data_IF_833324153830
#
_entry.id   IF_833324153830
#
_cell.length_a   1.000
_cell.length_b   1.000
_cell.length_c   1.000
_cell.angle_alpha   90.00
_cell.angle_beta   90.00
_cell.angle_gamma   90.00
#
_symmetry.space_group_name_H-M   'P 1'
#
loop_
_entity.id
_entity.type
_entity.pdbx_description
1 polymer ?
#
# COMPACT_ATOMS: atom_id res chain seq x y z
N UNK A 1 13.39 -22.84 5.66
CA UNK A 1 13.68 -21.73 5.20
C UNK A 1 12.71 -20.56 4.70
N UNK A 2 11.45 -19.18 5.28
CA UNK A 2 11.21 -18.69 4.90
C UNK A 2 11.38 -17.79 3.89
N UNK A 3 10.78 -17.74 2.62
CA UNK A 3 11.17 -16.83 1.54
C UNK A 3 10.82 -15.55 1.82
N UNK A 4 11.69 -14.40 1.08
CA UNK A 4 12.00 -12.91 1.38
C UNK A 4 10.92 -12.62 0.90
N UNK A 5 10.19 -13.28 0.19
CA UNK A 5 8.94 -12.89 -0.35
C UNK A 5 7.64 -13.00 0.76
N UNK A 6 7.86 -14.10 1.23
CA UNK A 6 6.72 -14.57 2.03
C UNK A 6 6.76 -13.67 4.08
N UNK A 7 7.83 -13.19 4.13
CA UNK A 7 8.64 -12.20 5.20
C UNK A 7 7.91 -10.61 4.71
N UNK A 8 8.09 -10.18 3.17
CA UNK A 8 7.10 -9.07 2.86
C UNK A 8 6.27 -8.94 2.74
N UNK A 9 5.63 -9.62 2.53
CA UNK A 9 3.82 -9.78 2.91
C UNK A 9 3.35 -9.98 3.73
N UNK A 10 3.97 -10.77 4.75
CA UNK A 10 3.32 -11.12 6.39
C UNK A 10 4.00 -9.68 6.77
N UNK A 11 4.77 -8.48 6.57
CA UNK A 11 5.17 -7.38 6.56
C UNK A 11 3.90 -5.83 6.42
N UNK A 12 3.64 -6.41 5.41
CA UNK A 12 2.06 -5.63 5.01
C UNK A 12 1.02 -6.37 4.81
N UNK A 13 0.94 -7.21 6.00
CA UNK A 13 -0.06 -8.06 6.83
C UNK A 13 0.28 -7.31 8.70
N UNK A 14 1.37 -6.45 9.11
CA UNK A 14 1.64 -5.74 10.51
C UNK A 14 1.20 -4.34 10.23
N UNK A 15 1.54 -3.65 9.03
CA UNK A 15 0.71 -1.89 8.59
C UNK A 15 -0.65 -1.45 8.98
N UNK A 16 -1.44 -2.93 8.18
CA UNK A 16 -2.89 -2.63 7.89
C UNK A 16 -3.64 -3.02 9.37
N UNK A 17 -3.13 -3.63 10.60
CA UNK A 17 -3.37 -3.15 11.91
C UNK A 17 -3.33 -2.35 12.23
N UNK A 18 -2.11 -1.27 12.28
CA UNK A 18 -1.56 -0.24 12.96
C UNK A 18 -2.01 1.10 12.55
N UNK A 19 -3.06 1.14 11.10
CA UNK A 19 -4.19 2.21 10.72
C UNK A 19 -5.45 2.86 11.96
N UNK A 20 -5.42 2.16 13.12
CA UNK A 20 -5.86 2.86 14.10
C UNK A 20 -4.92 3.77 15.15
N UNK A 21 -3.27 3.72 15.21
CA UNK A 21 -2.65 3.84 16.21
C UNK A 21 -2.16 5.20 15.95
N UNK A 22 -2.39 6.31 16.70
CA UNK A 22 -2.20 7.84 16.76
C UNK A 22 -0.96 8.10 17.26
N UNK A 23 -0.22 7.14 17.21
CA UNK A 23 1.16 7.47 18.28
C UNK A 23 2.01 6.68 18.61
N UNK A 24 3.47 6.22 18.95
CA UNK A 24 4.45 5.81 18.98
C UNK A 24 4.31 4.54 19.71
N UNK A 25 3.50 4.29 20.53
CA UNK A 25 3.45 3.91 21.65
C UNK A 25 2.66 2.12 21.14
N UNK A 26 1.09 2.58 20.44
CA UNK A 26 0.47 1.95 20.31
C UNK A 26 1.19 0.99 19.00
N UNK A 27 1.70 1.17 18.02
CA UNK A 27 2.60 0.57 17.17
C UNK A 27 3.66 -0.52 17.67
N UNK A 28 4.02 0.24 19.11
CA UNK A 28 4.90 -1.06 19.66
C UNK A 28 3.99 -1.98 20.05
N UNK A 29 2.82 -2.42 20.21
CA UNK A 29 2.32 -3.19 21.10
C UNK A 29 1.28 -4.27 20.56
N UNK A 30 1.18 -3.38 19.06
CA UNK A 30 1.04 -4.14 18.08
C UNK A 30 1.98 -5.05 17.38
N UNK A 31 3.29 -4.67 16.91
CA UNK A 31 4.28 -5.03 16.52
C UNK A 31 4.58 -6.54 17.05
N UNK A 32 4.17 -6.48 18.22
CA UNK A 32 4.64 -7.39 19.67
C UNK A 32 3.92 -8.06 19.46
N UNK A 33 1.95 -8.16 19.44
CA UNK A 33 1.60 -9.14 19.03
C UNK A 33 1.82 -9.76 17.76
N UNK A 34 2.37 -9.34 16.83
CA UNK A 34 2.05 -10.06 15.56
C UNK A 34 4.04 -10.78 15.60
N UNK A 35 4.74 -10.31 16.48
CA UNK A 35 5.86 -11.15 16.73
C UNK A 35 5.52 -12.26 17.44
N UNK A 36 4.41 -12.47 18.51
CA UNK A 36 3.69 -13.65 19.00
C UNK A 36 3.26 -14.20 18.36
N UNK A 37 2.36 -13.66 16.94
CA UNK A 37 1.79 -14.73 16.20
C UNK A 37 3.21 -15.30 15.09
N UNK A 38 3.68 -14.96 15.03
CA UNK A 38 5.18 -15.41 13.89
C UNK A 38 5.85 -16.52 15.18
N UNK A 39 6.51 -16.28 16.45
CA UNK A 39 6.43 -16.84 17.14
C UNK A 39 5.36 -18.35 17.11
N UNK A 40 4.33 -18.04 17.41
CA UNK A 40 3.13 -19.26 17.30
C UNK A 40 2.68 -20.33 16.02
N UNK A 41 2.94 -19.52 14.95
CA UNK A 41 3.70 -20.53 13.53
C UNK A 41 5.26 -21.16 13.55
N UNK A 42 6.10 -20.73 14.05
CA UNK A 42 7.20 -21.56 14.60
C UNK A 42 7.28 -22.86 15.67
N UNK A 43 6.16 -21.89 16.63
CA UNK A 43 5.90 -22.71 17.68
C UNK A 43 5.28 -24.35 17.64
N UNK A 44 4.07 -24.29 16.29
CA UNK A 44 3.43 -25.66 15.86
C UNK A 44 4.44 -25.98 15.35
N UNK A 45 5.27 -25.37 14.47
CA UNK A 45 6.22 -26.78 13.69
C UNK A 45 7.10 -27.42 14.85
N UNK A 46 6.92 -27.37 16.38
CA UNK A 46 7.85 -27.32 17.34
C UNK A 46 7.46 -28.18 18.01
N UNK A 47 5.97 -28.22 18.45
CA UNK A 47 4.94 -29.48 19.03
C UNK A 47 5.12 -30.81 18.93
N UNK A 48 5.34 -30.77 16.99
CA UNK A 48 5.18 -31.97 16.15
C UNK A 48 6.23 -32.78 16.16
N UNK A 49 7.61 -31.66 16.33
CA UNK A 49 8.65 -32.20 16.54
C UNK A 49 8.92 -33.03 18.26
N UNK A 50 7.97 -33.02 19.21
CA UNK A 50 8.30 -33.25 20.48
C UNK A 50 7.49 -34.49 20.39
N UNK A 51 6.94 -35.66 19.30
CA UNK A 51 6.31 -36.76 19.71
C UNK A 51 7.33 -37.44 19.47
N UNK A 52 8.76 -37.09 18.79
CA UNK A 52 9.88 -38.46 18.95
C UNK A 52 11.38 -37.78 19.05
N UNK A 53 11.53 -38.75 20.82
CA UNK A 53 12.30 -39.18 20.91
C UNK A 53 13.94 -38.09 21.44
N UNK A 54 13.61 -37.39 22.66
CA UNK A 54 14.78 -37.79 23.58
C UNK A 54 15.98 -37.30 23.63
N UNK A 55 16.30 -37.41 22.75
CA UNK A 55 18.38 -37.24 22.47
C UNK A 55 18.77 -35.96 21.47
N UNK A 56 17.75 -35.56 20.44
CA UNK A 56 17.71 -34.56 19.55
C UNK A 56 17.27 -33.21 19.95
N UNK A 57 16.91 -33.27 21.20
CA UNK A 57 16.47 -32.22 22.01
C UNK A 57 17.29 -30.66 21.64
N UNK A 58 18.22 -31.26 22.47
CA UNK A 58 19.49 -30.36 23.50
C UNK A 58 19.53 -28.83 21.50
N UNK A 59 19.94 -29.67 20.84
CA UNK A 59 20.33 -29.64 19.22
C UNK A 59 19.69 -28.92 18.62
N UNK A 60 17.69 -29.01 18.66
CA UNK A 60 16.54 -28.52 17.72
C UNK A 60 16.75 -27.04 18.73
N UNK A 61 17.31 -26.88 20.61
CA UNK A 61 16.84 -25.75 21.44
C UNK A 61 18.37 -24.73 20.99
N UNK A 62 19.41 -25.21 20.75
CA UNK A 62 20.06 -24.30 19.77
C UNK A 62 19.82 -23.55 18.33
N UNK A 63 19.46 -24.16 17.62
CA UNK A 63 18.86 -24.13 16.17
C UNK A 63 17.50 -23.62 16.00
N UNK A 64 16.93 -23.35 17.29
CA UNK A 64 15.30 -22.34 17.73
C UNK A 64 15.99 -21.48 18.53
N UNK A 65 16.75 -21.41 18.58
CA UNK A 65 17.43 -19.84 19.42
C UNK A 65 17.75 -19.23 18.25
N UNK A 66 19.19 -19.44 17.68
CA UNK A 66 18.96 -19.23 16.49
C UNK A 66 18.26 -18.58 15.15
N UNK A 67 17.31 -19.21 15.09
CA UNK A 67 16.34 -18.43 14.38
C UNK A 67 15.33 -17.72 15.20
N UNK A 68 15.09 -17.42 16.40
CA UNK A 68 14.54 -16.55 17.21
C UNK A 68 15.44 -15.06 17.06
N UNK A 69 16.29 -15.08 17.10
CA UNK A 69 17.39 -14.45 16.84
C UNK A 69 17.87 -13.83 16.17
N UNK A 70 17.93 -14.42 14.93
CA UNK A 70 17.38 -13.77 13.11
C UNK A 70 16.24 -13.27 13.24
N UNK A 71 15.48 -13.88 13.52
CA UNK A 71 14.08 -12.89 13.46
C UNK A 71 13.76 -11.73 14.19
N UNK A 72 14.22 -11.36 15.73
CA UNK A 72 14.67 -10.40 16.49
C UNK A 72 15.29 -9.14 15.49
N UNK A 73 16.49 -9.90 15.24
CA UNK A 73 17.70 -8.92 14.51
C UNK A 73 17.06 -8.11 13.12
N UNK A 74 16.42 -9.08 12.46
CA UNK A 74 15.69 -8.53 11.34
C UNK A 74 14.14 -7.67 11.90
N UNK A 75 13.48 -7.54 12.46
CA UNK A 75 12.33 -7.38 13.24
C UNK A 75 12.78 -5.89 14.28
N UNK A 76 13.87 -5.50 14.61
CA UNK A 76 14.93 -4.62 14.54
C UNK A 76 15.55 -3.81 13.57
N UNK A 77 15.91 -4.09 12.26
CA UNK A 77 16.46 -3.63 11.46
C UNK A 77 15.52 -3.19 10.47
N UNK A 78 14.30 -4.21 10.44
CA UNK A 78 12.92 -3.88 9.73
C UNK A 78 12.47 -2.26 10.35
N UNK A 79 11.91 -2.12 11.80
CA UNK A 79 11.31 -1.28 12.00
C UNK A 79 12.51 -0.18 12.41
N UNK A 80 13.67 -0.16 12.37
CA UNK A 80 14.39 1.11 12.20
C UNK A 80 14.06 1.36 10.42
N UNK A 81 13.82 0.86 9.67
CA UNK A 81 14.22 1.23 8.41
C UNK A 81 12.65 1.58 8.03
N UNK A 82 11.55 1.42 8.51
CA UNK A 82 10.26 1.01 8.54
C UNK A 82 10.08 2.71 9.19
N UNK A 83 10.36 2.84 10.74
CA UNK A 83 10.42 4.53 11.23
C UNK A 83 11.51 5.60 10.56
N UNK A 84 12.47 4.92 9.74
CA UNK A 84 13.13 5.82 8.79
C UNK A 84 12.15 6.52 7.50
N UNK A 85 11.73 5.41 6.75
CA UNK A 85 10.59 6.08 5.73
C UNK A 85 9.52 6.78 6.25
N UNK A 86 8.88 6.53 7.60
CA UNK A 86 7.56 6.96 7.69
C UNK A 86 7.72 8.41 7.98
N UNK A 87 8.81 8.97 7.86
CA UNK A 87 8.91 10.12 8.37
C UNK A 87 9.59 11.05 7.42
N UNK A 88 9.91 10.95 6.09
CA UNK A 88 10.28 10.93 4.79
C UNK A 88 9.34 11.57 3.77
N UNK A 89 9.64 12.77 3.45
CA UNK A 89 8.73 13.33 2.60
C UNK A 89 9.37 12.93 1.06
N UNK A 90 7.90 12.12 0.13
CA UNK A 90 8.37 11.96 -0.99
C UNK A 90 8.68 12.53 -2.10
N UNK A 91 9.33 13.49 -2.51
CA UNK A 91 9.03 14.64 -3.36
C UNK A 91 9.23 14.22 -4.58
N UNK A 92 9.29 13.21 -5.20
CA UNK A 92 9.30 12.63 -6.70
C UNK A 92 8.77 11.34 -6.95
N UNK A 93 7.90 11.56 -8.11
CA UNK A 93 7.38 10.19 -8.46
C UNK A 93 8.57 8.79 -8.28
N UNK A 94 9.88 9.07 -8.67
CA UNK A 94 10.83 7.99 -8.90
C UNK A 94 11.08 7.55 -7.75
N UNK A 95 11.26 8.11 -6.80
CA UNK A 95 11.23 7.67 -5.23
C UNK A 95 9.94 6.98 -4.21
N UNK A 96 9.17 6.88 -5.17
CA UNK A 96 7.76 6.10 -4.63
C UNK A 96 8.31 4.25 -4.77
N UNK A 97 7.79 3.60 -3.85
CA UNK A 97 7.62 2.38 -3.92
C UNK A 97 6.83 1.54 -3.51
N UNK A 98 5.72 2.01 -2.68
CA UNK A 98 4.27 1.03 -2.79
C UNK A 98 3.50 2.03 -4.53
N UNK A 99 3.08 0.44 -4.99
CA UNK A 99 2.54 0.48 -5.58
C UNK A 99 1.63 0.54 -5.80
N UNK A 100 0.04 1.47 -6.55
CA UNK A 100 -1.53 1.74 -6.57
C UNK A 100 -2.44 0.33 -6.25
N UNK A 101 -1.57 -0.90 -6.32
CA UNK A 101 -1.92 -2.32 -6.24
C UNK A 101 -1.85 -2.08 -4.56
N UNK A 102 -0.74 -2.37 -4.75
CA UNK A 102 -0.54 -2.39 -2.71
C UNK A 102 -1.46 -1.25 -1.89
N UNK A 103 -1.48 -0.28 -2.54
CA UNK A 103 -2.55 1.10 -2.02
C UNK A 103 -4.13 0.53 -1.57
N UNK A 104 -4.35 -0.27 -3.21
CA UNK A 104 -5.70 -0.62 -3.02
C UNK A 104 -5.76 -1.90 -2.19
N UNK A 105 -4.79 -3.02 -2.17
CA UNK A 105 -4.79 -3.77 -1.58
C UNK A 105 -5.12 -3.67 0.50
N UNK A 106 -4.18 -2.35 0.99
CA UNK A 106 -3.96 -1.47 2.43
C UNK A 106 -5.53 -1.28 2.53
N UNK A 107 -6.00 -0.71 1.58
CA UNK A 107 -7.83 0.00 1.53
C UNK A 107 -8.33 -1.21 1.93
N UNK A 108 -8.65 -2.36 1.01
CA UNK A 108 -9.38 -3.51 0.75
C UNK A 108 -9.20 -4.07 2.10
N UNK A 109 -7.86 -4.50 3.08
CA UNK A 109 -7.61 -5.26 4.31
C UNK A 109 -8.24 -4.59 5.50
N UNK A 110 -8.38 -2.80 5.35
CA UNK A 110 -9.03 -2.21 6.47
C UNK A 110 -10.30 -2.29 6.47
N UNK A 111 -11.02 -2.05 5.37
CA UNK A 111 -11.83 -1.92 5.20
C UNK A 111 -12.72 -3.18 4.06
N UNK A 112 -12.79 -4.34 4.76
CA UNK A 112 -13.07 -5.18 4.15
C UNK A 112 -14.43 -5.10 3.89
N UNK A 113 -14.84 -5.76 2.21
CA UNK A 113 -16.14 -5.88 1.69
C UNK A 113 -16.55 -4.57 1.01
N UNK A 114 -15.61 -3.65 1.50
CA UNK A 114 -16.03 -2.43 0.60
C UNK A 114 -15.42 -2.09 -0.93
N UNK A 115 -16.29 -1.16 -1.44
CA UNK A 115 -16.14 -1.00 -2.41
C UNK A 115 -15.18 -0.01 -2.93
N UNK A 116 -14.03 -0.37 -4.00
CA UNK A 116 -13.11 0.81 -4.08
C UNK A 116 -13.57 1.78 -5.46
N UNK A 117 -13.95 2.87 -5.41
CA UNK A 117 -13.96 3.87 -6.77
C UNK A 117 -13.11 5.09 -7.27
N UNK A 118 -11.99 5.05 -6.30
CA UNK A 118 -11.30 6.10 -6.82
C UNK A 118 -9.57 5.68 -6.01
N UNK A 119 -8.63 5.92 -6.64
CA UNK A 119 -7.19 5.56 -6.41
C UNK A 119 -6.54 7.52 -7.09
N UNK A 120 -6.36 7.85 -6.63
CA UNK A 120 -5.38 8.64 -6.58
C UNK A 120 -3.72 9.10 -6.14
N UNK A 121 -3.09 9.19 -7.00
CA UNK A 121 -1.51 10.02 -5.99
C UNK A 121 -1.58 11.58 -6.45
N UNK A 122 -1.54 12.01 -5.25
CA UNK A 122 -1.43 13.81 -5.32
C UNK A 122 -0.35 14.04 -5.12
N UNK A 123 0.06 15.09 -5.46
CA UNK A 123 1.55 15.92 -4.22
C UNK A 123 0.75 17.25 -4.13
N UNK A 124 0.43 17.08 -2.58
CA UNK A 124 -0.33 18.08 -1.55
C UNK A 124 0.90 17.99 -1.03
N UNK A 125 0.84 19.49 0.11
CA UNK A 125 1.73 19.79 1.35
C UNK A 125 3.44 19.52 0.90
N UNK A 126 3.98 19.61 -0.22
CA UNK A 126 5.10 18.86 -0.73
C UNK A 126 5.47 17.71 -0.68
N UNK A 127 4.39 17.04 -0.54
CA UNK A 127 4.89 15.48 -0.80
C UNK A 127 3.99 14.29 -1.60
N UNK A 128 3.81 13.60 -2.14
CA UNK A 128 3.17 12.38 -2.55
C UNK A 128 2.58 12.05 -1.62
N UNK A 129 1.09 11.49 -2.01
CA UNK A 129 0.32 10.77 -0.79
C UNK A 129 -0.70 10.30 -1.80
N UNK A 130 -1.03 8.88 -1.65
CA UNK A 130 -1.99 7.94 -1.92
C UNK A 130 -3.49 8.69 -1.33
N UNK A 131 -4.08 8.75 -2.56
CA UNK A 131 -6.25 8.76 -1.42
C UNK A 131 -6.59 7.71 -2.11
N UNK A 132 -7.17 6.80 -1.24
CA UNK A 132 -7.92 5.56 -1.67
C UNK A 132 -9.44 5.54 -1.20
N UNK A 133 -10.31 5.69 -2.06
CA UNK A 133 -11.82 6.40 -1.82
C UNK A 133 -12.79 4.97 -2.27
N UNK A 134 -13.98 4.72 -1.45
CA UNK A 134 -14.30 3.40 -1.35
C UNK A 134 -15.90 3.61 -0.85
N UNK A 135 -17.02 3.30 -1.70
CA UNK A 135 -18.18 3.15 -0.35
C UNK A 135 -19.01 1.77 -0.66
N UNK A 136 -19.93 1.84 0.53
CA UNK A 136 -21.28 1.07 0.64
C UNK A 136 -22.18 1.59 0.36
N UNK A 137 -23.34 0.99 0.82
CA UNK A 137 -25.01 1.36 0.33
C UNK A 137 -24.99 2.49 1.15
N UNK A 138 -24.72 3.17 2.27
CA UNK A 138 -25.32 4.30 2.94
C UNK A 138 -23.86 5.15 3.20
N UNK A 139 -22.66 4.80 3.27
CA UNK A 139 -21.23 5.41 3.58
C UNK A 139 -20.28 5.29 2.35
N UNK A 140 -19.50 6.64 2.89
CA UNK A 140 -18.13 6.83 1.94
C UNK A 140 -16.64 6.29 3.20
N UNK A 141 -15.77 5.94 2.27
CA UNK A 141 -14.74 6.14 3.06
C UNK A 141 -13.31 6.65 2.01
N UNK A 142 -12.37 6.86 2.97
CA UNK A 142 -11.20 7.45 2.46
C UNK A 142 -10.10 7.21 3.25
N UNK A 143 -9.17 6.39 2.62
CA UNK A 143 -7.24 6.43 3.21
C UNK A 143 -6.57 7.41 2.15
N UNK A 144 -5.74 7.99 3.09
CA UNK A 144 -4.70 8.83 2.75
C UNK A 144 -3.47 7.84 3.03
N UNK A 145 -2.52 7.30 2.28
CA UNK A 145 -1.45 6.30 2.46
C UNK A 145 -0.02 6.55 2.25
N UNK A 146 0.94 7.03 3.01
CA UNK A 146 2.14 7.41 2.40
C UNK A 146 2.70 6.04 1.45
N UNK A 147 3.05 6.40 0.54
CA UNK A 147 3.39 5.81 -0.94
C UNK A 147 5.21 5.38 -0.62
N UNK A 148 5.92 5.73 0.48
CA UNK A 148 6.72 5.16 0.64
C UNK A 148 6.81 3.75 2.02
N UNK A 149 6.16 4.16 3.00
CA UNK A 149 6.05 3.26 3.96
C UNK A 149 4.81 2.26 4.23
N UNK A 150 3.55 2.69 3.28
CA UNK A 150 2.15 1.93 3.40
C UNK A 150 1.29 2.87 4.93
N UNK A 151 2.23 3.30 5.50
CA UNK A 151 1.39 4.19 6.92
C UNK A 151 0.26 4.87 5.94
N UNK A 152 -0.63 4.99 6.91
CA UNK A 152 -2.39 5.27 6.91
C UNK A 152 -1.54 6.44 7.61
N UNK A 153 -2.01 7.29 7.03
CA UNK A 153 -2.26 8.91 7.45
C UNK A 153 -3.02 9.77 7.83
N UNK A 154 -4.21 9.23 6.98
CA UNK A 154 -5.44 9.29 7.61
C UNK A 154 -6.57 8.78 7.35
N UNK A 155 -7.74 8.30 7.89
CA UNK A 155 -8.58 7.57 8.03
C UNK A 155 -9.56 8.73 8.26
N UNK A 156 -11.09 8.63 7.29
CA UNK A 156 -12.26 9.08 7.19
C UNK A 156 -12.85 8.22 6.44
N UNK A 157 -14.44 8.39 7.03
CA UNK A 157 -15.60 8.05 6.97
C UNK A 157 -16.89 9.46 6.89
N UNK A 158 -17.91 8.57 6.40
CA UNK A 158 -18.91 9.36 6.40
C UNK A 158 -20.27 8.72 5.49
N UNK A 159 -21.66 9.93 5.95
CA UNK A 159 -22.46 9.17 5.23
C UNK A 159 -22.17 9.66 3.74
N UNK A 160 -23.25 8.43 2.93
CA UNK A 160 -23.04 9.29 1.21
C UNK A 160 -24.42 10.00 1.38
N UNK A 161 -24.47 11.11 0.12
CA UNK A 161 -25.77 11.69 -0.18
C UNK A 161 -25.56 11.96 -1.54
N UNK A 162 -25.00 11.17 -1.99
CA UNK A 162 -24.56 11.50 -3.64
C UNK A 162 -25.73 10.48 -4.44
N UNK A 163 -26.36 11.19 -5.93
CA UNK A 163 -27.06 10.63 -6.23
C UNK A 163 -26.92 9.66 -7.36
N UNK A 164 -25.40 9.61 -7.29
CA UNK A 164 -24.85 9.06 -8.74
C UNK A 164 -24.25 7.53 -8.62
N UNK A 165 -24.43 6.94 -9.58
CA UNK A 165 -24.25 5.01 -9.61
C UNK A 165 -22.10 5.22 -9.46
N UNK A 166 -21.93 4.59 -8.17
CA UNK A 166 -20.16 4.93 -8.59
C UNK A 166 -20.06 3.01 -8.94
N UNK A 167 -18.88 3.20 -9.21
CA UNK A 167 -18.48 1.83 -10.27
C UNK A 167 -17.46 1.20 -9.25
N UNK A 168 -16.93 0.26 -9.27
CA UNK A 168 -16.26 -0.61 -8.15
C UNK A 168 -15.47 -0.85 -9.27
N UNK A 169 -14.05 -0.19 -8.87
CA UNK A 169 -12.83 -0.50 -9.82
C UNK A 169 -12.28 -1.94 -8.67
N UNK A 170 -11.44 -2.64 -10.30
CA UNK A 170 -11.28 -4.03 -10.10
C UNK A 170 -9.60 -3.64 -10.12
N UNK A 171 -8.93 -4.84 -9.25
CA UNK A 171 -7.52 -4.98 -9.23
C UNK A 171 -6.38 -4.82 -10.26
N UNK A 172 -7.19 -5.71 -11.55
CA UNK A 172 -7.00 -5.87 -13.07
C UNK A 172 -6.77 -4.03 -13.61
N UNK A 173 -7.90 -3.41 -13.73
CA UNK A 173 -7.09 -2.23 -13.71
C UNK A 173 -6.14 -0.85 -13.40
N UNK A 174 -6.21 -1.35 -11.81
CA UNK A 174 -5.39 -0.80 -10.78
C UNK A 174 -4.03 -0.90 -11.29
N UNK A 175 -3.54 -2.60 -11.86
CA UNK A 175 -2.51 -2.86 -11.91
C UNK A 175 -1.91 -1.97 -13.43
N UNK A 176 -2.76 -1.46 -14.56
CA UNK A 176 -2.68 -0.95 -15.35
C UNK A 176 -2.11 0.51 -15.64
N UNK A 177 -2.01 1.69 -14.16
CA UNK A 177 -2.02 2.31 -13.84
C UNK A 177 -0.99 3.10 -14.22
N UNK A 178 0.27 2.45 -13.33
CA UNK A 178 1.77 2.58 -13.71
C UNK A 178 2.44 2.43 -15.02
N UNK A 179 2.03 1.63 -16.04
CA UNK A 179 2.36 1.65 -17.48
C UNK A 179 1.88 2.79 -18.34
N UNK A 180 0.23 3.30 -17.62
CA UNK A 180 -0.03 4.55 -18.63
C UNK A 180 0.67 5.77 -18.19
N UNK A 181 1.13 5.77 -16.76
CA UNK A 181 1.63 6.78 -16.01
C UNK A 181 3.49 7.17 -16.63
N UNK A 182 3.96 6.15 -16.59
CA UNK A 182 5.18 5.84 -16.98
C UNK A 182 5.00 6.15 -18.82
N UNK A 183 4.53 5.53 -19.50
CA UNK A 183 4.38 5.97 -21.31
C UNK A 183 4.08 7.65 -21.00
N UNK A 184 3.29 8.67 -19.87
CA UNK A 184 2.67 9.80 -20.35
C UNK A 184 4.39 10.53 -20.11
N UNK A 185 4.97 10.11 -19.04
CA UNK A 185 6.16 10.51 -18.42
C UNK A 185 7.47 10.42 -19.68
N UNK A 186 7.39 8.98 -20.18
CA UNK A 186 8.16 8.67 -20.89
C UNK A 186 8.39 9.75 -22.63
N UNK A 187 7.17 10.35 -22.90
CA UNK A 187 6.59 10.65 -23.98
C UNK A 187 6.53 12.21 -24.20
N UNK A 188 6.75 13.00 -23.18
CA UNK A 188 7.12 14.48 -22.07
C UNK A 188 8.56 14.61 -21.20
N UNK A 189 9.53 14.28 -22.23
CA UNK A 189 10.97 14.50 -21.66
C UNK A 189 11.23 15.72 -21.00
N UNK A 190 11.70 15.51 -19.58
CA UNK A 190 11.59 16.28 -18.88
C UNK A 190 10.47 16.81 -17.76
N UNK A 191 9.19 16.22 -17.88
CA UNK A 191 8.52 16.64 -17.10
C UNK A 191 8.28 15.85 -15.58
N UNK A 192 7.34 16.49 -14.42
CA UNK A 192 7.19 15.83 -13.34
C UNK A 192 5.68 15.50 -13.59
N UNK A 193 5.44 14.48 -13.16
CA UNK A 193 3.95 13.98 -12.73
C UNK A 193 3.80 14.93 -11.44
N UNK A 194 2.18 15.52 -11.33
CA UNK A 194 1.49 16.34 -10.52
C UNK A 194 0.47 15.51 -9.77
N UNK A 195 -0.21 14.79 -11.07
CA UNK A 195 -1.38 13.79 -10.31
C UNK A 195 -1.16 12.79 -10.72
N UNK A 196 -2.19 11.67 -10.25
CA UNK A 196 -3.05 10.71 -11.24
C UNK A 196 -4.18 10.39 -10.50
N UNK A 197 -4.86 10.41 -11.46
CA UNK A 197 -6.83 10.17 -10.74
C UNK A 197 -7.29 8.32 -11.58
N UNK A 198 -7.60 7.49 -11.03
CA UNK A 198 -8.15 6.02 -11.21
C UNK A 198 -9.60 6.22 -10.75
N UNK A 199 -10.75 6.60 -11.93
CA UNK A 199 -12.02 6.54 -11.46
C UNK A 199 -12.78 5.97 -12.28
N UNK A 200 -14.21 5.42 -12.32
CA UNK A 200 -15.38 5.19 -13.38
C UNK A 200 -15.71 6.74 -13.81
N UNK A 201 -15.72 7.08 -14.71
CA UNK A 201 -16.34 8.22 -15.36
C UNK A 201 -16.98 8.29 -16.62
N UNK A 202 -17.84 8.79 -17.15
CA UNK A 202 -18.17 8.78 -18.54
C UNK A 202 -18.93 7.49 -19.10
N UNK A 203 -19.66 6.57 -18.35
CA UNK A 203 -19.54 5.07 -18.78
C UNK A 203 -18.04 4.14 -19.58
N UNK A 204 -16.99 4.13 -18.53
CA UNK A 204 -15.90 3.62 -18.69
C UNK A 204 -14.59 4.13 -17.08
N UNK A 205 -14.06 3.29 -17.03
CA UNK A 205 -12.64 3.71 -16.38
C UNK A 205 -11.61 3.97 -16.81
N UNK A 206 -11.32 5.75 -16.43
CA UNK A 206 -10.57 6.37 -16.78
C UNK A 206 -9.24 6.45 -15.83
N UNK A 207 -8.01 6.60 -15.95
CA UNK A 207 -7.26 7.13 -15.78
C UNK A 207 -6.81 8.82 -16.36
N UNK A 208 -6.63 9.76 -15.82
CA UNK A 208 -6.06 10.96 -15.61
C UNK A 208 -5.06 10.99 -15.53
N UNK A 209 -3.91 11.78 -16.14
CA UNK A 209 -2.87 12.12 -15.65
C UNK A 209 -2.14 13.44 -16.12
N UNK A 210 -2.14 14.20 -14.55
CA UNK A 210 -1.84 15.83 -14.79
C UNK A 210 0.35 15.55 -14.66
N UNK A 211 0.62 16.29 -15.55
CA UNK A 211 2.05 16.75 -15.70
C UNK A 211 2.14 17.79 -15.49
N UNK A 212 3.73 17.98 -15.04
CA UNK A 212 4.21 19.84 -15.37
C UNK A 212 4.97 19.84 -16.52
N UNK A 213 5.28 20.43 -17.34
CA UNK A 213 6.58 20.67 -18.69
C UNK A 213 7.09 21.48 -17.62
N UNK A 214 8.64 21.33 -18.52
CA UNK A 214 9.44 22.51 -18.26
C UNK A 214 8.81 23.91 -19.23
N UNK A 215 8.63 24.86 -17.93
CA UNK A 215 8.64 25.95 -17.92
C UNK A 215 6.93 26.41 -17.27
N UNK A 216 6.77 25.24 -16.99
CA UNK A 216 5.03 25.63 -16.07
C UNK A 216 3.98 25.85 -16.52
N UNK A 217 3.74 24.74 -17.55
CA UNK A 217 2.85 24.37 -18.47
C UNK A 217 2.39 23.45 -18.13
N UNK A 218 1.07 23.08 -17.49
CA UNK A 218 0.41 21.78 -17.26
C UNK A 218 -0.23 21.06 -18.18
N UNK A 219 -0.47 19.91 -17.96
CA UNK A 219 -1.26 18.84 -19.14
C UNK A 219 -1.68 17.88 -18.57
N UNK A 220 -2.86 17.51 -18.94
CA UNK A 220 -3.44 16.29 -18.77
C UNK A 220 -3.75 15.49 -19.54
N UNK A 221 -3.65 14.23 -19.17
CA UNK A 221 -3.80 12.95 -20.42
C UNK A 221 -4.84 12.02 -19.70
N UNK A 222 -5.81 11.46 -20.21
CA UNK A 222 -6.96 10.92 -20.00
C UNK A 222 -7.30 9.97 -20.78
N UNK A 223 -6.63 8.61 -19.89
CA UNK A 223 -6.76 7.34 -20.68
C UNK A 223 -8.06 6.58 -20.22
N UNK A 224 -8.67 6.12 -21.56
CA UNK A 224 -9.31 4.42 -21.24
C UNK A 224 -8.28 3.38 -20.68
N UNK A 225 -8.63 2.91 -19.30
CA UNK A 225 -8.07 2.02 -18.44
C UNK A 225 -8.13 0.55 -19.42
N UNK A 226 -9.17 0.11 -19.91
CA UNK A 226 -9.76 -1.43 -20.17
C UNK A 226 -8.74 -1.36 -21.62
N UNK A 227 -8.92 -0.66 -22.08
CA UNK A 227 -8.39 -0.54 -23.70
C UNK A 227 -6.85 -0.10 -23.82
N UNK A 228 -6.59 1.51 -23.03
CA UNK A 228 -5.47 1.74 -23.13
C UNK A 228 -5.29 2.88 -24.45
N UNK A 229 -6.85 3.04 -24.90
CA UNK A 229 -6.88 4.15 -25.49
C UNK A 229 -6.64 5.63 -24.87
N UNK A 230 -5.67 6.61 -25.54
CA UNK A 230 -6.14 7.76 -25.06
C UNK A 230 -7.05 8.63 -25.31
N UNK A 231 -7.99 8.87 -24.76
CA UNK A 231 -8.96 9.86 -24.59
C UNK A 231 -9.01 11.11 -25.49
N UNK A 232 -8.17 12.13 -24.62
CA UNK A 232 -8.48 13.49 -24.22
C UNK A 232 -7.14 13.94 -23.71
N UNK A 233 -6.25 15.54 -24.14
CA UNK A 233 -5.39 15.64 -23.72
C UNK A 233 -6.02 17.10 -23.57
N UNK A 234 -6.30 17.98 -22.17
CA UNK A 234 -6.17 19.31 -21.92
C UNK A 234 -4.88 20.09 -21.55
N UNK A 235 -5.19 21.43 -21.41
CA UNK A 235 -4.15 22.43 -20.94
C UNK A 235 -4.12 23.39 -20.29
#
# INVERSE_FOLDING_TARGET
MINKKTLTLLLVFVLLISGCASNKEEVKEEVKVVVEEVKGAAGEALDEAKEVSGEAVDKVEEMATDVVEEVKEVTSEVKDALTKESGRSVEKYEDIKLSAQEAYEIFEKKYPEIKIDKIQLDWDDNQYVYEVKGFDKDNWFELDIHPLSGEILKDKSGTRNDKYEKVQLTIEQVKKVKAIVDKVLEENAGATLDEWTLKYDNGRTEVEVEIDLPGGKDMEYTYDVDTGELLEIDD
#
